data_IF_996395983188
#
_entry.id   IF_996395983188
#
_cell.length_a   1.000
_cell.length_b   1.000
_cell.length_c   1.000
_cell.angle_alpha   90.00
_cell.angle_beta   90.00
_cell.angle_gamma   90.00
#
_symmetry.space_group_name_H-M   'P 1'
#
loop_
_entity.id
_entity.type
_entity.pdbx_description
1 polymer ?
#
# COMPACT_ATOMS: atom_id res chain seq x y z
N UNK A 1 18.42 5.84 27.96
CA UNK A 1 17.37 6.55 28.00
C UNK A 1 16.90 7.49 27.51
N UNK A 2 17.94 8.76 27.79
CA UNK A 2 18.38 9.98 27.00
C UNK A 2 18.23 10.11 25.65
N UNK A 3 19.25 9.10 25.42
CA UNK A 3 20.04 8.30 23.97
C UNK A 3 18.42 8.02 22.68
N UNK A 4 17.64 7.38 23.27
CA UNK A 4 16.42 6.68 22.85
C UNK A 4 15.63 7.56 22.85
N UNK A 5 15.40 8.99 23.65
CA UNK A 5 14.33 10.23 23.69
C UNK A 5 14.94 10.72 22.48
N UNK A 6 16.40 11.12 22.15
CA UNK A 6 16.89 11.99 21.32
C UNK A 6 17.07 11.36 20.25
N UNK A 7 16.96 10.32 19.99
CA UNK A 7 16.67 9.06 18.71
C UNK A 7 15.35 9.44 18.37
N UNK A 8 14.43 9.32 19.11
CA UNK A 8 13.05 9.54 18.54
C UNK A 8 12.35 10.87 18.58
N UNK A 9 12.79 11.83 18.87
CA UNK A 9 12.84 13.18 18.26
C UNK A 9 12.76 13.72 17.07
N UNK A 10 13.64 13.03 16.58
CA UNK A 10 13.62 12.76 15.19
C UNK A 10 13.11 12.22 14.41
N UNK A 11 12.10 13.03 13.46
CA UNK A 11 11.53 12.09 12.67
C UNK A 11 12.01 10.94 11.49
N UNK A 12 10.84 9.61 11.77
CA UNK A 12 11.62 8.47 11.05
C UNK A 12 11.86 9.09 9.10
N UNK A 13 11.26 9.95 8.70
CA UNK A 13 12.15 9.81 7.18
C UNK A 13 13.26 10.21 7.56
N UNK A 14 13.71 11.91 8.03
CA UNK A 14 14.87 12.26 8.67
C UNK A 14 16.10 11.08 8.98
N UNK A 15 15.54 10.02 9.88
CA UNK A 15 16.22 9.18 10.09
C UNK A 15 16.80 8.00 8.85
N UNK A 16 15.82 8.09 8.08
CA UNK A 16 15.78 6.76 6.88
C UNK A 16 16.62 7.65 6.26
N UNK A 17 16.78 8.92 5.72
CA UNK A 17 17.17 9.73 4.49
C UNK A 17 19.06 9.58 5.24
N UNK A 18 19.54 9.56 6.51
CA UNK A 18 20.58 9.65 7.27
C UNK A 18 21.01 8.50 7.04
N UNK A 19 20.18 7.52 7.16
CA UNK A 19 20.80 5.80 6.99
C UNK A 19 21.27 5.43 5.39
N UNK A 20 20.19 6.19 4.69
CA UNK A 20 20.87 6.12 3.23
C UNK A 20 22.08 6.55 2.85
N UNK A 21 22.24 7.53 3.26
CA UNK A 21 23.23 8.88 3.28
C UNK A 21 24.62 7.71 3.41
N UNK A 22 24.25 7.33 4.99
CA UNK A 22 25.31 6.58 5.40
C UNK A 22 25.74 5.06 4.78
N UNK A 23 25.03 4.39 4.78
CA UNK A 23 24.90 3.06 3.68
C UNK A 23 25.72 3.57 2.36
N UNK A 24 25.27 4.65 1.88
CA UNK A 24 26.23 4.90 0.51
C UNK A 24 27.69 5.44 0.42
N UNK A 25 27.60 6.16 1.66
CA UNK A 25 28.99 6.68 1.69
C UNK A 25 30.03 5.47 2.58
N UNK A 26 29.49 4.53 3.26
CA UNK A 26 30.56 3.44 3.51
C UNK A 26 30.24 2.51 2.43
N UNK A 27 29.50 2.34 1.38
CA UNK A 27 29.88 1.61 0.15
C UNK A 27 31.21 2.20 -0.79
N UNK A 28 30.71 3.53 -0.37
CA UNK A 28 31.77 3.94 -1.69
C UNK A 28 33.44 4.00 -0.87
N UNK A 29 33.35 4.22 0.57
CA UNK A 29 34.59 4.42 1.01
C UNK A 29 35.32 3.28 1.19
N UNK A 30 34.84 1.97 1.73
CA UNK A 30 35.01 0.63 1.58
C UNK A 30 35.65 0.05 0.21
N UNK A 31 37.26 -0.19 0.14
CA UNK A 31 37.17 -1.01 -1.04
C UNK A 31 36.60 -2.18 -1.04
N UNK A 32 35.79 -2.94 -2.31
CA UNK A 32 35.48 -4.00 -1.88
C UNK A 32 34.71 -4.70 -1.37
N UNK A 33 33.29 -3.11 -0.33
CA UNK A 33 32.74 -3.23 0.77
C UNK A 33 31.76 -4.87 0.39
N UNK A 34 31.24 -5.01 -0.40
CA UNK A 34 30.35 -5.99 -0.12
C UNK A 34 31.34 -7.32 0.37
N UNK A 35 32.38 -7.35 0.19
CA UNK A 35 33.68 -8.59 1.02
C UNK A 35 33.98 -8.33 2.38
N UNK A 36 34.44 -6.77 2.01
CA UNK A 36 35.40 -6.70 3.29
C UNK A 36 34.69 -5.93 4.39
N UNK A 37 33.30 -5.71 4.46
CA UNK A 37 32.02 -4.98 5.45
C UNK A 37 31.02 -6.31 5.55
N UNK A 38 30.75 -7.53 5.15
CA UNK A 38 29.70 -8.13 5.18
C UNK A 38 28.71 -7.78 6.20
N UNK A 39 28.98 -7.67 7.50
CA UNK A 39 28.50 -6.92 8.84
C UNK A 39 27.58 -6.07 8.72
N UNK A 40 27.76 -5.19 7.70
CA UNK A 40 26.84 -4.04 7.46
C UNK A 40 25.73 -4.76 6.52
N UNK A 41 25.75 -4.95 5.56
CA UNK A 41 24.52 -6.04 4.94
C UNK A 41 23.33 -6.96 5.71
N UNK A 42 24.15 -6.94 6.67
CA UNK A 42 23.10 -8.43 8.02
C UNK A 42 22.06 -7.04 8.15
N UNK A 43 22.54 -5.91 8.57
CA UNK A 43 21.08 -4.65 9.16
C UNK A 43 19.94 -5.13 8.18
N UNK A 44 20.29 -4.97 7.00
CA UNK A 44 19.68 -4.95 6.18
C UNK A 44 18.50 -6.28 5.78
N UNK A 45 18.94 -7.39 6.03
CA UNK A 45 18.90 -9.00 6.00
C UNK A 45 17.66 -9.14 7.09
N UNK A 46 18.54 -8.75 7.92
CA UNK A 46 17.66 -8.90 9.38
C UNK A 46 16.22 -7.79 9.26
N UNK A 47 16.38 -6.90 8.86
CA UNK A 47 15.16 -5.87 9.01
C UNK A 47 13.88 -6.55 7.26
N UNK A 48 14.56 -7.04 6.11
CA UNK A 48 13.76 -7.66 5.43
C UNK A 48 13.35 -9.01 6.03
N UNK A 49 14.20 -9.61 6.94
CA UNK A 49 13.57 -11.04 7.61
C UNK A 49 12.44 -10.60 8.65
N UNK A 50 12.62 -9.29 9.21
CA UNK A 50 12.11 -9.45 9.88
C UNK A 50 10.36 -8.92 9.66
N UNK A 51 10.22 -7.98 8.69
CA UNK A 51 9.13 -7.90 8.03
C UNK A 51 8.39 -8.93 7.35
N UNK A 52 9.33 -10.00 6.31
CA UNK A 52 8.70 -11.69 5.86
C UNK A 52 8.17 -12.03 6.91
N UNK A 53 8.22 -12.60 8.42
CA UNK A 53 7.96 -13.03 9.02
C UNK A 53 6.65 -12.50 9.65
N UNK A 54 6.73 -11.58 9.44
CA UNK A 54 5.26 -10.65 10.49
C UNK A 54 3.91 -10.33 9.47
N UNK A 55 4.49 -9.76 7.91
CA UNK A 55 3.77 -9.75 6.82
C UNK A 55 2.57 -10.73 6.50
N UNK A 56 2.60 -12.14 7.06
CA UNK A 56 1.57 -12.62 6.52
C UNK A 56 0.44 -12.77 7.75
N UNK A 57 0.62 -12.61 9.04
CA UNK A 57 0.17 -12.45 10.05
C UNK A 57 -0.45 -11.26 10.23
N UNK A 58 -0.56 -10.08 9.65
CA UNK A 58 -0.44 -8.82 9.43
C UNK A 58 -1.65 -8.75 8.97
N UNK A 59 -1.55 -8.96 7.44
CA UNK A 59 -2.48 -9.22 6.18
C UNK A 59 -3.64 -10.33 6.47
N UNK A 60 -3.58 -11.43 7.64
CA UNK A 60 -4.88 -11.73 7.91
C UNK A 60 -5.68 -11.39 8.85
N UNK A 61 -4.76 -11.25 9.82
CA UNK A 61 -5.27 -10.72 11.32
C UNK A 61 -5.92 -9.03 10.79
N UNK A 62 -5.64 -8.63 10.08
CA UNK A 62 -6.43 -6.66 9.22
C UNK A 62 -7.32 -7.12 8.55
N UNK A 63 -7.37 -7.86 7.34
CA UNK A 63 -8.66 -8.22 6.88
C UNK A 63 -9.46 -8.73 7.29
N UNK A 64 -9.62 -9.52 8.44
CA UNK A 64 -10.96 -9.99 9.06
C UNK A 64 -10.95 -9.09 10.17
N UNK A 65 -10.39 -8.26 10.98
CA UNK A 65 -11.16 -7.19 11.65
C UNK A 65 -11.81 -6.38 10.85
N UNK A 66 -11.04 -5.61 9.76
CA UNK A 66 -12.14 -4.89 9.08
C UNK A 66 -12.92 -5.32 8.80
N UNK A 67 -13.24 -6.66 7.76
CA UNK A 67 -14.70 -7.45 7.15
C UNK A 67 -16.01 -7.49 8.36
N UNK A 68 -15.14 -8.27 9.89
CA UNK A 68 -16.07 -8.42 10.68
C UNK A 68 -16.42 -7.08 11.44
N UNK A 69 -15.81 -5.97 11.17
CA UNK A 69 -16.70 -4.60 11.78
C UNK A 69 -17.59 -3.97 11.10
N UNK A 70 -17.59 -4.40 9.55
CA UNK A 70 -18.36 -3.90 8.59
C UNK A 70 -19.98 -4.07 9.16
N UNK A 71 -20.35 -2.73 9.28
CA UNK A 71 -21.96 -2.40 9.38
C UNK A 71 -22.81 -2.52 8.83
N UNK A 72 -23.83 -3.21 8.92
CA UNK A 72 -24.69 -3.45 7.61
C UNK A 72 -25.36 -2.44 7.14
N UNK A 73 -26.54 -1.48 8.28
CA UNK A 73 -26.94 -0.55 7.96
C UNK A 73 -26.75 0.65 7.80
N UNK A 74 -26.74 1.32 6.89
CA UNK A 74 -26.24 2.52 6.13
C UNK A 74 -27.16 2.97 4.70
N UNK A 75 -27.23 4.29 5.01
CA UNK A 75 -27.96 4.75 3.85
C UNK A 75 -27.29 4.91 2.47
N UNK A 76 -28.14 4.97 1.36
CA UNK A 76 -27.98 5.11 -0.06
C UNK A 76 -26.46 5.99 -0.34
N UNK A 77 -26.24 6.93 0.39
CA UNK A 77 -25.16 7.76 0.63
C UNK A 77 -23.92 6.92 1.02
N UNK A 78 -24.02 5.81 1.63
CA UNK A 78 -22.62 4.97 2.68
C UNK A 78 -22.25 3.98 0.80
N UNK A 79 -23.50 3.17 0.65
CA UNK A 79 -23.42 2.75 -0.55
C UNK A 79 -22.67 2.93 -1.93
N UNK A 80 -23.18 4.89 -1.91
CA UNK A 80 -22.30 5.16 -3.55
C UNK A 80 -20.71 5.65 -2.49
N UNK A 81 -20.16 6.01 -1.24
CA UNK A 81 -18.98 6.11 -1.09
C UNK A 81 -18.10 4.97 -1.17
N UNK A 82 -18.69 3.73 -0.61
CA UNK A 82 -18.07 2.62 -0.69
C UNK A 82 -18.01 2.06 -1.97
N UNK A 83 -18.46 2.52 -3.12
CA UNK A 83 -18.48 2.13 -4.72
C UNK A 83 -17.76 2.78 -5.02
N UNK A 84 -17.20 4.25 -4.68
CA UNK A 84 -16.16 5.03 -5.32
C UNK A 84 -15.20 4.88 -4.72
N UNK A 85 -14.68 4.61 -3.40
CA UNK A 85 -13.43 4.16 -2.58
C UNK A 85 -12.93 3.17 -3.17
N UNK A 86 -13.85 1.85 -4.02
CA UNK A 86 -13.37 0.66 -4.34
C UNK A 86 -13.08 0.50 -5.50
N UNK A 87 -13.69 1.65 -6.63
CA UNK A 87 -13.56 1.93 -8.23
C UNK A 87 -12.14 2.73 -8.52
N UNK A 88 -12.32 3.37 -7.37
CA UNK A 88 -10.98 4.39 -7.58
C UNK A 88 -9.50 3.44 -7.40
N UNK A 89 -9.63 2.25 -6.09
CA UNK A 89 -8.65 1.88 -5.95
C UNK A 89 -8.26 0.89 -6.92
N UNK A 90 -9.61 0.38 -7.86
CA UNK A 90 -9.05 -0.86 -8.73
C UNK A 90 -8.85 0.01 -10.27
N UNK A 91 -9.00 1.21 -10.53
CA UNK A 91 -8.51 2.20 -11.43
C UNK A 91 -7.78 2.37 -11.23
N UNK A 92 -7.02 2.98 -10.23
CA UNK A 92 -5.64 3.13 -9.91
C UNK A 92 -4.45 2.16 -10.24
N UNK A 93 -5.05 0.81 -9.73
CA UNK A 93 -4.17 -0.66 -9.93
C UNK A 93 -4.27 -0.61 -11.68
N UNK A 94 -5.45 -0.85 -12.37
CA UNK A 94 -5.23 -0.79 -13.86
C UNK A 94 -4.84 0.19 -14.48
N UNK A 95 -4.45 1.46 -14.22
CA UNK A 95 -3.69 2.27 -14.38
C UNK A 95 -2.40 1.77 -14.34
N UNK A 96 -2.34 1.35 -13.56
CA UNK A 96 -0.65 0.80 -13.06
C UNK A 96 -0.08 -0.31 -13.69
N UNK A 97 -1.11 -1.01 -14.01
CA UNK A 97 -1.16 -2.02 -15.17
C UNK A 97 -0.73 -1.35 -16.15
N UNK A 98 -1.18 -0.72 -16.88
CA UNK A 98 -1.05 0.30 -18.34
C UNK A 98 -0.23 0.82 -18.48
N UNK A 99 0.38 1.72 -16.97
CA UNK A 99 1.66 2.36 -17.40
C UNK A 99 2.86 1.53 -17.10
N UNK A 100 2.71 0.75 -16.45
CA UNK A 100 3.84 -0.48 -16.36
C UNK A 100 4.17 -1.04 -17.91
N UNK A 101 3.47 -1.17 -18.58
CA UNK A 101 3.35 -1.85 -20.23
C UNK A 101 3.93 -1.00 -20.60
N UNK A 102 3.43 0.70 -20.90
CA UNK A 102 4.17 1.45 -21.72
C UNK A 102 5.58 2.13 -21.02
N UNK A 103 5.67 1.34 -20.00
CA UNK A 103 7.03 2.45 -19.20
C UNK A 103 7.27 1.19 -18.61
N UNK A 104 7.77 -0.25 -19.07
CA UNK A 104 8.19 -0.78 -17.82
C UNK A 104 9.51 -0.91 -17.70
N UNK A 105 10.00 -1.20 -16.31
CA UNK A 105 10.60 -0.72 -15.31
C UNK A 105 11.54 -2.02 -14.57
N UNK A 106 12.81 -2.10 -14.94
CA UNK A 106 13.66 -3.37 -14.14
C UNK A 106 14.15 -2.88 -12.67
N UNK A 107 14.38 -3.40 -11.97
CA UNK A 107 15.24 -3.08 -10.82
C UNK A 107 16.39 -4.29 -10.45
N UNK A 108 17.28 -3.64 -9.77
CA UNK A 108 18.91 -4.72 -9.32
C UNK A 108 18.20 -5.57 -8.13
N UNK A 109 18.19 -6.81 -8.72
CA UNK A 109 17.70 -8.09 -7.33
C UNK A 109 19.13 -8.69 -7.21
N UNK A 110 19.39 -9.03 -5.79
CA UNK A 110 20.72 -9.44 -5.82
C UNK A 110 20.82 -11.26 -5.49
N UNK A 111 19.33 -11.99 -5.59
CA UNK A 111 19.22 -12.88 -5.79
C UNK A 111 19.03 -13.60 -6.55
N UNK A 112 19.41 -13.88 -8.26
CA UNK A 112 19.02 -14.78 -9.29
C UNK A 112 17.89 -15.57 -8.79
N UNK A 113 16.17 -15.24 -9.64
CA UNK A 113 15.40 -16.41 -9.28
C UNK A 113 16.01 -17.55 -9.99
N UNK A 114 15.94 -18.57 -9.16
CA UNK A 114 16.21 -19.91 -9.42
C UNK A 114 14.55 -21.47 -10.09
N UNK A 115 13.50 -20.07 -9.71
CA UNK A 115 12.50 -20.43 -10.59
C UNK A 115 11.92 -20.14 -11.82
N UNK A 116 11.55 -20.87 -12.80
CA UNK A 116 11.32 -21.17 -13.98
C UNK A 116 9.92 -20.28 -13.50
N UNK A 117 9.68 -19.46 -14.29
CA UNK A 117 8.08 -18.38 -14.49
C UNK A 117 7.74 -20.08 -15.26
N UNK A 118 6.40 -19.50 -14.93
CA UNK A 118 5.53 -20.52 -15.66
C UNK A 118 4.79 -20.25 -17.11
N UNK A 119 4.95 -21.33 -17.61
CA UNK A 119 5.09 -21.41 -19.15
C UNK A 119 3.75 -21.08 -19.93
N UNK A 120 2.69 -21.44 -19.29
CA UNK A 120 1.00 -21.22 -19.91
C UNK A 120 0.31 -20.26 -18.73
N UNK A 121 -0.38 -19.59 -19.35
CA UNK A 121 -1.96 -19.07 -18.47
C UNK A 121 -2.86 -20.36 -17.58
N UNK A 122 -2.63 -21.59 -18.53
CA UNK A 122 -3.46 -22.93 -17.75
C UNK A 122 -2.41 -22.96 -16.04
N UNK A 123 -1.11 -23.02 -16.46
CA UNK A 123 -1.00 -23.37 -14.78
C UNK A 123 -0.68 -22.19 -14.49
N UNK A 124 -0.48 -20.70 -14.52
CA UNK A 124 -0.73 -19.85 -13.84
C UNK A 124 -2.37 -19.97 -13.08
N UNK A 125 -3.06 -20.18 -13.80
CA UNK A 125 -4.67 -20.05 -13.35
C UNK A 125 -4.80 -21.44 -12.47
N UNK A 126 -4.37 -22.73 -13.02
CA UNK A 126 -4.72 -23.73 -12.07
C UNK A 126 -3.67 -23.40 -10.24
N UNK A 127 -2.48 -22.57 -11.05
CA UNK A 127 -1.89 -22.68 -9.57
C UNK A 127 -2.72 -21.66 -8.11
N UNK A 128 -2.97 -20.74 -9.37
CA UNK A 128 -3.81 -19.80 -8.62
C UNK A 128 -5.51 -20.23 -7.57
N UNK A 129 -5.63 -21.56 -8.16
CA UNK A 129 -6.80 -22.02 -7.82
C UNK A 129 -6.24 -22.85 -6.64
N UNK A 130 -5.43 -23.52 -7.33
CA UNK A 130 -4.83 -24.27 -5.71
C UNK A 130 -4.11 -23.52 -4.11
N UNK A 131 -3.46 -22.65 -5.07
CA UNK A 131 -3.29 -21.56 -3.77
C UNK A 131 -4.43 -21.27 -2.77
N UNK A 132 -5.53 -20.95 -3.33
CA UNK A 132 -6.21 -19.99 -2.75
C UNK A 132 -6.77 -20.95 -1.84
N UNK A 133 -7.28 -21.92 -2.00
CA UNK A 133 -7.94 -23.40 -1.43
C UNK A 133 -6.74 -23.90 -0.37
N UNK A 134 -5.68 -23.83 -0.41
CA UNK A 134 -4.68 -24.18 0.60
C UNK A 134 -5.19 -24.08 2.62
N UNK A 135 -4.28 -25.10 2.95
CA UNK A 135 -4.66 -24.46 4.55
C UNK A 135 -4.60 -23.31 5.14
N UNK A 136 -5.58 -22.72 6.06
CA UNK A 136 -4.98 -21.21 6.03
C UNK A 136 -4.09 -21.41 7.04
N UNK A 137 -3.70 -21.93 7.67
CA UNK A 137 -2.63 -21.83 8.93
C UNK A 137 -1.06 -22.76 8.19
N UNK A 138 -0.93 -23.20 6.83
CA UNK A 138 0.08 -23.37 6.19
C UNK A 138 0.31 -22.11 5.43
N UNK A 139 -0.77 -21.49 5.15
CA UNK A 139 -0.56 -20.53 3.81
C UNK A 139 0.20 -19.68 4.81
N UNK A 140 0.14 -19.21 6.12
CA UNK A 140 0.34 -18.10 7.05
C UNK A 140 1.75 -18.45 6.95
N UNK A 141 2.15 -19.60 7.61
CA UNK A 141 3.56 -20.26 7.87
C UNK A 141 4.39 -19.95 6.19
N UNK A 142 4.16 -20.57 5.32
CA UNK A 142 4.61 -20.63 4.17
C UNK A 142 4.46 -19.04 3.17
N UNK A 143 3.90 -18.12 3.86
CA UNK A 143 3.94 -16.97 3.11
C UNK A 143 2.79 -16.91 1.81
N UNK A 144 2.03 -18.15 1.83
CA UNK A 144 0.89 -18.17 0.35
C UNK A 144 -0.06 -16.80 0.79
N UNK A 145 0.18 -15.54 0.28
CA UNK A 145 -0.48 -14.95 0.16
C UNK A 145 -2.05 -14.94 -0.39
N UNK A 146 -2.12 -15.70 -1.44
CA UNK A 146 -3.45 -16.15 -1.60
C UNK A 146 -4.53 -16.80 -1.14
N UNK A 147 -3.92 -17.78 -0.38
CA UNK A 147 -3.85 -18.14 0.60
C UNK A 147 -4.80 -17.52 1.83
N UNK A 148 -4.21 -16.59 2.43
CA UNK A 148 -4.73 -15.82 3.01
C UNK A 148 -5.35 -14.86 3.02
N UNK A 149 -5.17 -14.12 2.18
CA UNK A 149 -6.86 -13.49 1.62
C UNK A 149 -7.51 -14.09 1.47
N UNK A 150 -7.80 -14.84 0.68
CA UNK A 150 -9.31 -16.19 0.71
C UNK A 150 -9.58 -16.05 2.29
N UNK A 151 -9.03 -17.12 2.84
CA UNK A 151 -9.32 -17.48 4.25
C UNK A 151 -9.58 -16.18 5.41
N UNK A 152 -8.68 -15.14 5.03
CA UNK A 152 -9.00 -13.63 5.57
C UNK A 152 -10.43 -12.97 5.19
N UNK A 153 -10.70 -13.27 4.23
CA UNK A 153 -12.06 -12.62 3.57
C UNK A 153 -13.51 -13.53 4.08
N UNK A 154 -13.26 -15.10 3.60
CA UNK A 154 -14.09 -15.83 4.15
C UNK A 154 -14.46 -15.65 5.99
N UNK A 155 -13.23 -15.37 6.85
CA UNK A 155 -13.33 -15.65 7.95
C UNK A 155 -13.93 -14.31 8.78
N UNK A 156 -13.47 -13.35 8.25
CA UNK A 156 -14.16 -11.94 8.13
C UNK A 156 -15.57 -11.83 7.92
N UNK A 157 -15.77 -12.04 6.71
CA UNK A 157 -17.59 -12.18 6.79
C UNK A 157 -18.16 -13.52 7.33
N UNK A 158 -17.58 -14.26 8.20
CA UNK A 158 -18.25 -15.07 8.97
C UNK A 158 -18.28 -14.46 9.79
N UNK A 159 -17.41 -13.94 10.34
CA UNK A 159 -17.41 -12.90 11.87
C UNK A 159 -18.08 -12.07 11.84
N UNK A 160 -18.74 -11.68 10.76
CA UNK A 160 -19.83 -10.28 10.89
C UNK A 160 -20.85 -10.38 11.59
N UNK A 161 -21.43 -11.35 11.96
CA UNK A 161 -22.51 -11.74 12.55
C UNK A 161 -22.11 -12.32 13.84
N UNK A 162 -20.46 -12.22 14.22
CA UNK A 162 -20.50 -12.44 15.63
C UNK A 162 -20.69 -11.54 16.86
N UNK A 163 -20.54 -11.88 17.93
CA UNK A 163 -21.00 -10.96 19.01
C UNK A 163 -19.75 -9.97 19.24
N UNK A 164 -19.98 -8.94 19.74
CA UNK A 164 -19.41 -7.78 20.19
C UNK A 164 -18.00 -7.73 20.80
N UNK A 165 -17.95 -8.44 21.59
CA UNK A 165 -17.10 -8.94 22.00
C UNK A 165 -15.76 -9.97 21.57
N UNK A 166 -16.26 -10.44 20.76
CA UNK A 166 -15.49 -11.37 20.02
C UNK A 166 -14.74 -9.70 18.59
N UNK A 167 -15.54 -9.14 17.64
CA UNK A 167 -15.51 -7.65 17.10
C UNK A 167 -14.28 -7.35 18.06
N UNK A 168 -14.27 -6.80 18.81
CA UNK A 168 -13.52 -6.15 19.98
C UNK A 168 -12.11 -6.90 20.06
N UNK A 169 -12.23 -8.34 20.28
CA UNK A 169 -10.99 -9.14 20.27
C UNK A 169 -10.42 -8.94 19.08
N UNK A 170 -10.81 -9.03 17.85
CA UNK A 170 -10.23 -9.44 16.24
C UNK A 170 -9.85 -7.57 16.53
N UNK A 171 -10.20 -6.55 17.15
CA UNK A 171 -9.74 -5.32 16.30
C UNK A 171 -8.45 -5.00 17.64
N UNK A 172 -8.55 -5.74 18.89
CA UNK A 172 -7.22 -5.89 19.72
C UNK A 172 -6.05 -6.36 18.82
N UNK A 173 -6.66 -7.82 18.43
CA UNK A 173 -5.53 -8.50 17.77
C UNK A 173 -4.69 -7.74 16.61
N UNK A 174 -5.83 -6.77 15.88
CA UNK A 174 -5.29 -6.21 14.38
C UNK A 174 -4.34 -4.93 15.10
N UNK A 175 -4.66 -4.11 16.07
CA UNK A 175 -3.86 -2.48 16.35
C UNK A 175 -2.88 -3.72 17.42
N UNK A 176 -2.56 -4.74 18.31
CA UNK A 176 -1.58 -5.59 18.79
C UNK A 176 -0.37 -5.98 17.40
N UNK A 177 -0.82 -6.26 16.53
CA UNK A 177 0.01 -6.99 15.30
C UNK A 177 0.20 -5.90 14.46
N UNK A 178 -0.50 -5.12 14.47
CA UNK A 178 -0.04 -3.24 13.61
C UNK A 178 1.20 -2.36 14.48
N UNK A 179 1.10 -2.80 15.82
CA UNK A 179 2.40 -2.43 16.57
C UNK A 179 3.58 -3.03 16.61
N UNK A 180 3.47 -4.35 16.25
CA UNK A 180 4.57 -5.21 16.38
C UNK A 180 5.32 -4.73 14.90
N UNK A 181 4.39 -4.70 13.69
CA UNK A 181 5.12 -4.06 12.76
C UNK A 181 5.48 -2.86 12.44
N UNK A 182 4.84 -1.67 12.87
CA UNK A 182 5.03 -0.41 13.44
C UNK A 182 6.54 -0.54 14.50
N UNK A 183 6.95 -1.45 15.32
CA UNK A 183 7.98 -2.01 15.67
C UNK A 183 9.34 -1.95 14.91
N UNK A 184 9.40 -3.17 13.89
CA UNK A 184 9.85 -3.22 13.10
C UNK A 184 10.27 -1.93 12.16
N UNK A 185 9.52 -1.60 11.75
CA UNK A 185 9.32 0.00 10.51
C UNK A 185 9.82 0.90 11.26
N UNK A 186 10.14 1.05 12.50
CA UNK A 186 11.45 1.88 13.61
C UNK A 186 12.64 1.30 13.29
N UNK A 187 13.24 0.20 13.10
CA UNK A 187 14.01 -0.40 12.51
C UNK A 187 14.63 -0.16 11.45
N UNK A 188 13.72 0.58 10.27
CA UNK A 188 13.84 1.11 8.77
C UNK A 188 15.39 1.74 8.69
N UNK A 189 15.70 2.60 9.53
CA UNK A 189 16.37 3.45 9.16
C UNK A 189 18.16 3.00 9.50
N UNK A 190 18.17 1.67 10.21
CA UNK A 190 19.16 0.67 9.94
C UNK A 190 19.19 -0.27 9.07
N UNK A 191 18.14 -0.99 8.52
CA UNK A 191 17.87 -1.74 7.81
C UNK A 191 18.01 -1.30 6.38
N UNK A 192 17.26 0.09 6.39
CA UNK A 192 17.75 0.65 4.91
C UNK A 192 18.79 1.20 4.64
N UNK A 193 19.92 1.69 5.72
CA UNK A 193 21.42 1.48 5.71
C UNK A 193 22.16 0.35 5.63
N UNK A 194 21.41 -0.81 5.47
CA UNK A 194 22.09 -1.93 4.85
C UNK A 194 21.87 -3.11 3.79
N UNK A 195 20.37 -2.45 3.21
CA UNK A 195 19.95 -2.29 1.56
C UNK A 195 20.99 -1.51 0.97
N UNK A 196 21.22 -0.14 1.10
CA UNK A 196 21.18 0.67 0.65
C UNK A 196 23.03 0.65 0.60
N UNK A 197 23.58 0.08 1.35
CA UNK A 197 25.13 -0.37 1.49
C UNK A 197 25.31 -1.23 0.53
N UNK A 198 24.51 -2.70 0.53
CA UNK A 198 24.40 -3.68 -0.03
C UNK A 198 24.45 -3.34 -1.70
N UNK A 199 23.37 -2.71 -2.03
CA UNK A 199 22.95 -2.09 -3.56
C UNK A 199 23.89 -1.04 -4.14
N UNK A 200 24.69 -0.34 -3.40
CA UNK A 200 25.54 0.33 -4.02
C UNK A 200 27.04 -0.27 -3.84
N UNK A 201 27.45 -1.20 -3.22
CA UNK A 201 28.64 -2.05 -3.28
C UNK A 201 28.93 -2.81 -4.10
N UNK A 202 27.84 -3.30 -4.70
CA UNK A 202 27.66 -4.53 -5.73
C UNK A 202 27.23 -3.56 -7.38
N UNK A 203 26.35 -2.56 -7.61
CA UNK A 203 25.38 -1.91 -8.46
C UNK A 203 26.47 -0.39 -8.75
N UNK A 204 27.22 -0.05 -7.67
CA UNK A 204 27.23 1.01 -8.02
C UNK A 204 26.24 2.11 -7.37
N UNK A 205 26.40 3.49 -8.06
CA UNK A 205 25.73 4.71 -8.11
C UNK A 205 24.20 4.51 -9.28
N UNK A 206 24.71 3.47 -10.28
CA UNK A 206 23.81 3.36 -10.89
C UNK A 206 22.38 2.55 -11.06
N UNK A 207 22.35 2.10 -9.86
CA UNK A 207 20.94 1.92 -8.64
C UNK A 207 20.28 2.79 -8.11
N UNK A 208 20.60 4.03 -8.09
CA UNK A 208 19.95 5.44 -8.14
C UNK A 208 18.74 5.70 -9.36
N UNK A 209 19.79 5.26 -10.28
CA UNK A 209 18.70 5.97 -11.68
C UNK A 209 17.78 5.04 -11.95
N UNK A 210 17.75 3.52 -11.37
CA UNK A 210 16.96 2.38 -11.90
C UNK A 210 15.70 2.61 -10.91
N UNK A 211 16.15 3.11 -9.37
CA UNK A 211 15.07 3.49 -8.35
C UNK A 211 14.58 4.89 -8.54
N UNK A 212 14.97 5.77 -9.61
CA UNK A 212 14.60 6.94 -9.75
C UNK A 212 13.78 6.78 -10.73
N UNK A 213 13.81 5.87 -11.73
CA UNK A 213 12.84 5.55 -13.07
C UNK A 213 11.46 4.82 -12.23
N UNK A 214 11.44 3.90 -11.18
CA UNK A 214 10.76 3.32 -10.65
C UNK A 214 10.01 3.92 -9.85
N UNK A 215 10.71 4.85 -9.20
CA UNK A 215 10.19 6.49 -8.28
C UNK A 215 8.73 7.02 -9.50
N UNK A 216 9.78 7.20 -10.41
CA UNK A 216 8.61 8.44 -11.48
C UNK A 216 7.58 7.65 -12.09
N UNK A 217 7.49 6.42 -11.84
CA UNK A 217 6.45 5.61 -12.96
C UNK A 217 5.59 5.39 -11.65
N UNK A 218 5.90 5.12 -10.73
CA UNK A 218 4.78 5.45 -9.15
C UNK A 218 4.21 6.59 -9.04
N UNK A 219 5.29 7.69 -8.50
CA UNK A 219 4.37 8.98 -8.52
C UNK A 219 3.53 9.39 -9.97
N UNK A 220 4.12 9.42 -10.86
CA UNK A 220 3.38 9.14 -12.52
C UNK A 220 1.98 9.01 -12.39
N UNK A 221 1.91 7.71 -11.99
CA UNK A 221 0.55 6.49 -11.79
C UNK A 221 -0.50 7.52 -10.63
N UNK A 222 0.70 7.74 -9.60
CA UNK A 222 -0.44 8.38 -8.31
C UNK A 222 -1.15 9.77 -8.74
N UNK A 223 -0.13 10.61 -9.21
CA UNK A 223 -0.79 11.99 -9.71
C UNK A 223 -1.99 11.54 -10.76
N UNK A 224 -1.66 11.11 -11.81
CA UNK A 224 -2.75 10.61 -12.95
C UNK A 224 -3.94 10.30 -12.37
N UNK A 225 -3.78 9.62 -10.86
CA UNK A 225 -5.07 8.88 -10.44
C UNK A 225 -6.11 9.59 -9.18
N UNK A 226 -5.07 11.15 -8.65
CA UNK A 226 -5.29 12.35 -7.93
C UNK A 226 -5.74 13.54 -9.22
N UNK A 227 -5.33 13.52 -10.02
CA UNK A 227 -5.65 14.98 -10.50
C UNK A 227 -6.44 14.86 -12.28
N UNK A 228 -6.60 13.37 -12.61
CA UNK A 228 -7.21 12.84 -13.83
C UNK A 228 -8.66 11.78 -13.55
N UNK A 229 -8.47 10.38 -12.82
CA UNK A 229 -9.57 9.54 -12.43
C UNK A 229 -10.22 10.02 -11.52
N UNK A 230 -9.52 10.42 -10.26
CA UNK A 230 -10.76 11.01 -9.18
C UNK A 230 -11.52 12.07 -9.55
N UNK A 231 -10.92 13.33 -10.27
CA UNK A 231 -12.03 14.42 -11.01
C UNK A 231 -13.05 13.41 -11.78
N UNK A 232 -12.45 13.05 -12.35
CA UNK A 232 -13.63 12.20 -13.25
C UNK A 232 -15.02 11.30 -13.15
N UNK A 233 -14.16 10.75 -11.76
CA UNK A 233 -15.72 9.93 -11.09
C UNK A 233 -15.82 10.77 -10.10
N UNK A 234 -15.49 12.00 -9.77
CA UNK A 234 -16.17 13.11 -8.89
C UNK A 234 -17.19 13.98 -10.06
N UNK A 235 -16.73 14.42 -11.08
CA UNK A 235 -17.61 14.79 -12.20
C UNK A 235 -18.55 14.04 -12.35
N UNK A 236 -18.78 12.79 -12.75
CA UNK A 236 -19.68 11.52 -13.43
C UNK A 236 -20.76 11.64 -11.85
N UNK A 237 -20.08 11.39 -10.70
CA UNK A 237 -20.91 11.90 -10.26
C UNK A 237 -22.18 12.96 -9.67
N UNK A 238 -21.55 14.13 -9.09
CA UNK A 238 -21.62 15.44 -9.32
C UNK A 238 -22.20 16.28 -10.16
N UNK A 239 -21.84 16.10 -11.33
CA UNK A 239 -22.44 16.87 -12.18
C UNK A 239 -21.92 18.17 -12.62
N UNK A 240 -20.87 18.71 -11.95
CA UNK A 240 -20.40 20.40 -11.61
C UNK A 240 -19.01 19.65 -11.75
N UNK A 241 -18.26 21.24 -12.15
CA UNK A 241 -16.58 21.21 -12.17
C UNK A 241 -15.99 20.74 -10.60
N UNK A 242 -15.29 19.24 -10.83
CA UNK A 242 -14.76 18.84 -9.75
C UNK A 242 -13.83 19.41 -9.24
N UNK A 243 -12.39 19.98 -10.15
CA UNK A 243 -11.24 20.56 -9.45
C UNK A 243 -11.47 21.45 -8.72
N UNK A 244 -12.07 22.20 -8.06
CA UNK A 244 -12.05 23.71 -6.82
C UNK A 244 -12.31 22.27 -5.41
N UNK A 245 -13.00 21.29 -5.42
CA UNK A 245 -12.92 20.46 -4.47
C UNK A 245 -11.95 19.62 -4.66
N UNK A 246 -11.20 19.05 -5.75
CA UNK A 246 -10.06 18.02 -5.51
C UNK A 246 -8.77 18.83 -5.01
N UNK A 247 -8.70 20.28 -5.31
CA UNK A 247 -7.41 20.85 -5.01
C UNK A 247 -8.10 21.64 -3.83
N UNK A 248 -9.03 21.60 -3.29
CA UNK A 248 -9.05 21.97 -1.88
C UNK A 248 -8.68 20.78 -0.62
N UNK A 249 -9.25 19.45 -1.40
CA UNK A 249 -8.84 18.30 -0.62
C UNK A 249 -7.78 18.02 -0.56
N UNK A 250 -6.73 18.07 -1.94
CA UNK A 250 -5.24 18.27 -1.77
C UNK A 250 -4.69 18.78 -1.06
N UNK A 251 -4.88 20.06 -1.16
CA UNK A 251 -4.34 21.29 0.11
C UNK A 251 -4.88 21.12 0.97
N UNK A 252 -5.97 20.40 1.84
CA UNK A 252 -6.01 20.48 3.68
C UNK A 252 -5.96 19.61 3.78
N UNK A 253 -6.18 17.84 3.28
CA UNK A 253 -5.70 16.75 3.46
C UNK A 253 -4.48 16.44 2.86
N UNK A 254 -4.11 16.36 1.93
CA UNK A 254 -3.21 15.37 1.22
C UNK A 254 -1.59 16.06 1.62
N UNK A 255 -1.59 17.65 1.77
CA UNK A 255 -0.29 18.16 2.29
C UNK A 255 -0.13 17.25 3.75
N UNK A 256 -1.16 17.52 4.69
CA UNK A 256 -0.95 16.81 6.20
C UNK A 256 -0.65 15.46 6.27
N UNK A 257 -1.44 14.71 4.84
CA UNK A 257 -1.30 13.24 4.94
C UNK A 257 0.48 12.85 4.79
N UNK A 258 0.80 13.86 3.56
CA UNK A 258 2.21 13.88 2.98
C UNK A 258 2.95 13.61 4.30
N UNK A 259 3.10 14.56 4.83
CA UNK A 259 4.09 14.69 6.02
C UNK A 259 3.94 13.06 7.39
N UNK A 260 2.81 13.25 7.12
CA UNK A 260 1.89 12.18 8.49
C UNK A 260 2.28 10.62 8.20
N UNK A 261 2.31 10.64 6.81
CA UNK A 261 2.48 9.38 6.49
C UNK A 261 1.29 8.20 6.73
N UNK A 262 0.08 9.22 7.39
CA UNK A 262 -0.63 8.29 8.27
C UNK A 262 -2.01 8.58 7.43
N UNK A 263 -2.88 7.66 7.10
CA UNK A 263 -4.39 7.98 7.09
C UNK A 263 -4.98 8.06 7.88
N UNK A 264 -4.73 6.88 9.16
CA UNK A 264 -5.58 6.62 10.41
C UNK A 264 -5.36 8.52 11.37
N UNK A 265 -3.67 8.59 11.00
CA UNK A 265 -3.48 10.24 11.84
C UNK A 265 -4.56 11.72 11.18
N UNK A 266 -4.82 11.01 9.80
CA UNK A 266 -5.39 12.29 9.11
C UNK A 266 -6.62 12.40 9.27
N UNK A 267 -7.64 11.24 9.86
CA UNK A 267 -8.91 11.21 10.46
C UNK A 267 -9.41 12.74 11.10
N UNK A 268 -8.77 12.94 12.17
CA UNK A 268 -9.35 14.55 12.28
C UNK A 268 -9.46 15.56 11.45
N UNK A 269 -8.79 15.91 10.43
CA UNK A 269 -8.28 16.99 9.46
C UNK A 269 -9.25 16.86 8.55
N UNK A 270 -9.53 15.86 7.92
CA UNK A 270 -10.29 15.24 7.02
C UNK A 270 -11.97 15.33 7.82
N UNK A 271 -12.49 15.15 8.66
CA UNK A 271 -13.51 15.58 9.59
C UNK A 271 -13.62 16.95 9.44
N UNK A 272 -12.60 17.56 9.74
CA UNK A 272 -12.81 19.50 10.03
C UNK A 272 -13.15 19.39 8.39
N UNK A 273 -12.26 19.00 7.15
CA UNK A 273 -12.58 19.41 6.08
C UNK A 273 -13.81 19.34 5.62
N UNK A 274 -14.56 18.02 6.18
CA UNK A 274 -16.10 17.98 6.01
C UNK A 274 -17.00 18.68 6.65
N UNK A 275 -16.42 19.02 7.94
CA UNK A 275 -17.66 19.91 8.69
C UNK A 275 -17.41 21.17 8.06
N UNK A 276 -15.92 21.65 7.30
CA UNK A 276 -15.97 22.83 6.32
C UNK A 276 -17.12 22.96 5.25
N UNK A 277 -17.27 21.65 4.70
CA UNK A 277 -17.85 21.69 3.43
C UNK A 277 -19.60 21.77 4.27
N UNK A 278 -19.72 21.33 5.22
CA UNK A 278 -21.11 21.79 5.73
C UNK A 278 -21.58 20.13 5.67
N UNK A 279 -20.89 19.24 5.39
CA UNK A 279 -21.73 17.59 5.16
C UNK A 279 -21.89 17.13 6.29
N UNK A 280 -23.02 16.32 6.12
CA UNK A 280 -23.71 15.66 7.75
C UNK A 280 -22.92 14.74 8.78
N UNK A 281 -22.56 15.42 9.82
CA UNK A 281 -21.74 14.94 10.50
C UNK A 281 -21.84 13.16 10.99
N UNK A 282 -22.99 12.88 10.94
CA UNK A 282 -23.52 11.05 10.89
C UNK A 282 -23.13 10.64 9.30
N UNK A 283 -23.00 11.03 8.49
CA UNK A 283 -22.02 10.48 7.34
C UNK A 283 -20.75 10.37 7.28
N UNK A 284 -20.12 11.58 7.92
CA UNK A 284 -18.38 11.82 7.66
C UNK A 284 -17.78 11.41 9.08
N UNK A 285 -18.34 11.00 9.83
CA UNK A 285 -17.95 10.25 11.09
C UNK A 285 -17.93 8.90 10.85
N UNK A 286 -18.47 8.40 9.72
CA UNK A 286 -18.40 7.06 9.50
C UNK A 286 -17.36 6.50 8.45
N UNK A 287 -18.19 7.19 7.33
CA UNK A 287 -17.04 7.55 5.44
C UNK A 287 -15.88 7.24 6.19
N UNK A 288 -15.57 8.78 6.85
CA UNK A 288 -14.03 9.06 6.90
C UNK A 288 -12.76 7.91 7.34
N UNK A 289 -13.19 7.46 9.06
CA UNK A 289 -13.00 6.66 9.27
C UNK A 289 -12.63 4.95 8.26
N UNK A 290 -13.55 5.01 7.81
CA UNK A 290 -13.64 3.73 6.35
C UNK A 290 -12.89 3.65 5.85
N UNK A 291 -13.22 5.01 4.65
CA UNK A 291 -11.83 6.01 4.12
C UNK A 291 -10.64 5.31 4.27
N UNK A 292 -10.16 5.68 5.12
CA UNK A 292 -8.80 5.54 6.28
C UNK A 292 -8.41 3.91 5.62
N UNK A 293 -9.01 3.06 5.87
CA UNK A 293 -9.06 1.64 5.63
C UNK A 293 -8.94 0.62 4.39
N UNK A 294 -10.33 1.72 3.64
CA UNK A 294 -10.53 0.55 2.15
C UNK A 294 -10.33 1.46 0.94
N UNK A 295 -9.90 3.02 1.02
CA UNK A 295 -10.24 3.64 -0.15
C UNK A 295 -7.96 4.29 -0.15
N UNK A 296 -7.83 2.82 -0.93
CA UNK A 296 -6.33 2.65 -1.06
C UNK A 296 -5.79 2.89 -2.28
N UNK A 297 -5.98 3.87 -3.13
CA UNK A 297 -5.71 3.97 -4.64
C UNK A 297 -3.94 4.03 -4.65
N UNK A 298 -3.42 4.73 -4.12
CA UNK A 298 -1.84 5.05 -3.98
C UNK A 298 -1.38 3.56 -3.72
N UNK A 299 -1.69 2.74 -2.60
CA UNK A 299 -1.19 1.40 -2.31
C UNK A 299 -1.59 0.44 -3.14
N UNK A 300 -3.07 0.73 -3.85
CA UNK A 300 -2.76 -0.53 -4.91
C UNK A 300 -1.72 -0.18 -6.38
N UNK A 301 -1.44 1.41 -6.49
CA UNK A 301 -0.76 1.64 -7.28
C UNK A 301 0.57 1.33 -7.20
N UNK A 302 1.10 1.22 -5.77
CA UNK A 302 2.03 0.73 -5.12
C UNK A 302 2.42 -0.85 -5.31
N UNK A 303 1.51 -1.18 -5.16
CA UNK A 303 1.58 -3.10 -4.81
C UNK A 303 1.85 -3.50 -6.43
N UNK A 304 0.98 -2.86 -7.38
CA UNK A 304 0.73 -3.58 -8.77
C UNK A 304 2.14 -2.80 -9.66
N UNK A 305 2.96 -1.74 -9.37
CA UNK A 305 4.04 -1.26 -10.37
C UNK A 305 5.26 -2.25 -9.48
N UNK A 306 5.29 -2.23 -8.23
CA UNK A 306 6.18 -3.00 -7.80
C UNK A 306 6.24 -4.42 -7.83
N UNK A 307 5.16 -5.23 -8.05
CA UNK A 307 5.06 -6.64 -8.55
C UNK A 307 5.06 -6.76 -10.09
N UNK A 308 4.95 -5.65 -10.88
CA UNK A 308 5.34 -5.57 -12.77
C UNK A 308 6.99 -5.44 -12.81
N UNK A 309 6.99 -4.55 -11.80
CA UNK A 309 9.04 -4.08 -11.95
C UNK A 309 9.52 -5.79 -11.70
N UNK A 310 9.75 -6.42 -10.86
CA UNK A 310 9.98 -7.97 -10.21
C UNK A 310 9.47 -8.40 -11.84
N UNK A 311 8.46 -8.73 -12.20
CA UNK A 311 7.78 -9.69 -13.29
C UNK A 311 8.79 -8.99 -14.65
N UNK A 312 8.88 -7.78 -14.93
CA UNK A 312 9.90 -7.47 -15.71
C UNK A 312 11.18 -7.99 -15.84
N UNK A 313 12.11 -7.52 -14.33
CA UNK A 313 12.89 -8.13 -14.12
C UNK A 313 13.49 -9.69 -14.49
N UNK A 314 12.54 -9.96 -14.35
CA UNK A 314 12.26 -11.71 -14.61
C UNK A 314 12.47 -12.46 -16.09
N UNK A 315 11.80 -11.04 -16.59
CA UNK A 315 11.29 -11.26 -18.30
C UNK A 315 10.13 -12.20 -18.21
N UNK A 316 9.19 -12.35 -17.25
CA UNK A 316 8.29 -12.93 -17.21
C UNK A 316 6.65 -12.15 -18.10
N UNK A 317 6.27 -13.09 -19.34
CA UNK A 317 5.40 -12.41 -19.87
C UNK A 317 3.76 -12.11 -19.55
N UNK A 318 3.49 -11.06 -19.33
CA UNK A 318 1.78 -11.05 -18.47
C UNK A 318 0.93 -10.93 -19.87
N UNK A 319 0.09 -11.99 -19.37
CA UNK A 319 -1.44 -12.04 -20.20
C UNK A 319 -2.13 -11.08 -19.87
N UNK A 320 -2.93 -10.45 -20.07
CA UNK A 320 -4.37 -9.16 -20.30
C UNK A 320 -5.03 -10.12 -19.30
N UNK A 321 -5.60 -11.45 -18.78
CA UNK A 321 -6.51 -11.72 -17.71
C UNK A 321 -5.43 -11.89 -16.26
N UNK A 322 -4.26 -12.10 -16.75
CA UNK A 322 -3.49 -11.39 -15.13
C UNK A 322 -4.04 -10.65 -14.86
N UNK A 323 -3.56 -9.68 -15.82
CA UNK A 323 -3.05 -8.03 -15.30
C UNK A 323 -4.41 -7.92 -14.82
N UNK A 324 -5.70 -8.06 -15.16
CA UNK A 324 -7.16 -8.05 -14.49
C UNK A 324 -6.47 -8.28 -13.35
N UNK A 325 -6.74 -9.58 -12.78
CA UNK A 325 -6.30 -10.55 -11.32
C UNK A 325 -5.59 -9.47 -10.43
N UNK A 326 -4.49 -9.39 -11.33
CA UNK A 326 -3.82 -8.66 -10.51
C UNK A 326 -4.06 -6.83 -10.18
N UNK A 327 -4.99 -6.58 -11.30
CA UNK A 327 -5.59 -5.24 -10.36
C UNK A 327 -6.81 -5.29 -9.67
N UNK A 328 -7.75 -6.39 -9.85
CA UNK A 328 -8.35 -6.86 -8.78
C UNK A 328 -7.90 -7.20 -7.10
N UNK A 329 -6.41 -7.92 -7.29
CA UNK A 329 -5.85 -8.67 -5.98
C UNK A 329 -5.57 -6.99 -5.28
N UNK A 330 -4.29 -6.57 -6.28
CA UNK A 330 -3.91 -4.86 -5.46
C UNK A 330 -5.04 -4.35 -4.91
N UNK A 331 -6.13 -4.00 -5.42
CA UNK A 331 -7.52 -3.59 -5.27
C UNK A 331 -7.69 -3.85 -3.77
N UNK A 332 -8.23 -4.92 -4.09
CA UNK A 332 -8.49 -6.39 -2.63
C UNK A 332 -7.52 -6.15 -1.62
N UNK A 333 -5.90 -6.08 -1.44
CA UNK A 333 -5.11 -6.07 -0.95
C UNK A 333 -4.29 -4.65 -0.66
N UNK A 334 -4.67 -3.80 -1.28
CA UNK A 334 -4.82 -2.27 -0.52
C UNK A 334 -5.60 -2.37 0.60
N UNK A 335 -6.93 -2.65 0.81
CA UNK A 335 -7.72 -2.74 1.93
C UNK A 335 -7.26 -3.34 3.16
N UNK A 336 -6.25 -3.93 2.44
CA UNK A 336 -5.54 -4.54 4.50
C UNK A 336 -4.40 -3.95 4.60
N UNK A 337 -4.20 -3.01 3.85
CA UNK A 337 -2.30 -1.74 4.14
C UNK A 337 -2.09 -1.07 5.60
N UNK A 338 -3.56 -0.84 6.05
CA UNK A 338 -3.94 -0.94 7.65
C UNK A 338 -3.21 0.71 7.43
N UNK A 339 -3.61 1.70 6.62
CA UNK A 339 -2.80 3.14 6.92
C UNK A 339 -1.63 3.55 7.74
N UNK A 340 -1.13 2.26 7.98
CA UNK A 340 0.61 2.67 8.57
C UNK A 340 1.48 2.58 7.27
N UNK A 341 2.64 3.65 7.75
CA UNK A 341 3.44 3.83 7.00
C UNK A 341 4.39 2.43 6.25
N UNK A 342 4.40 2.28 5.32
CA UNK A 342 4.84 1.31 4.16
C UNK A 342 4.54 -0.38 4.47
N UNK A 343 3.29 0.03 5.16
CA UNK A 343 2.26 -1.09 5.08
C UNK A 343 1.58 -1.93 3.11
N UNK A 344 1.75 -0.69 2.32
CA UNK A 344 1.85 -1.23 0.93
C UNK A 344 2.38 -2.68 0.28
N UNK A 345 3.94 -1.93 1.00
CA UNK A 345 4.99 -2.78 0.70
C UNK A 345 4.76 -4.63 1.13
N UNK A 346 4.23 -4.42 2.27
CA UNK A 346 4.09 -5.73 2.83
C UNK A 346 3.45 -6.35 1.98
N UNK A 347 2.37 -5.98 1.24
CA UNK A 347 1.43 -6.67 -0.01
C UNK A 347 1.95 -7.26 -1.36
N UNK A 348 2.94 -6.29 -1.34
CA UNK A 348 4.32 -6.98 -2.88
C UNK A 348 4.16 -8.60 -2.99
N UNK A 349 4.38 -9.04 -1.72
CA UNK A 349 4.63 -10.63 -2.12
C UNK A 349 3.54 -11.41 -2.47
N UNK A 350 2.44 -10.70 -1.93
CA UNK A 350 0.91 -11.24 -2.25
C UNK A 350 0.56 -10.87 -3.92
N UNK A 351 1.14 -9.97 -4.60
CA UNK A 351 0.77 -9.93 -5.90
C UNK A 351 2.09 -10.65 -7.05
N UNK A 352 3.09 -10.44 -6.41
CA UNK A 352 4.26 -11.62 -6.60
C UNK A 352 4.17 -12.76 -6.71
N UNK A 353 3.19 -13.14 -6.00
CA UNK A 353 2.73 -15.01 -6.23
C UNK A 353 1.66 -15.03 -7.26
N UNK A 354 1.15 -14.09 -7.48
CA UNK A 354 0.34 -14.40 -8.88
C UNK A 354 1.21 -15.00 -10.10
N UNK A 355 2.32 -14.68 -10.67
CA UNK A 355 3.84 -14.95 -11.41
C UNK A 355 4.16 -15.90 -11.04
N UNK A 356 4.25 -16.31 -10.10
CA UNK A 356 5.25 -18.00 -9.48
C UNK A 356 6.46 -17.23 -8.94
N UNK A 357 6.69 -15.89 -8.34
CA UNK A 357 7.47 -15.02 -8.34
C UNK A 357 8.08 -15.54 -6.74
N UNK A 358 9.17 -16.41 -6.44
CA UNK A 358 8.93 -16.68 -4.95
C UNK A 358 9.28 -15.33 -3.40
N UNK A 359 8.64 -16.04 -2.58
CA UNK A 359 8.67 -15.38 -1.27
C UNK A 359 10.10 -14.36 -1.21
N UNK A 360 11.27 -15.09 -1.38
CA UNK A 360 12.21 -14.41 -0.90
C UNK A 360 12.71 -13.33 -2.42
N UNK A 361 12.81 -13.60 -3.68
CA UNK A 361 12.70 -12.92 -4.62
C UNK A 361 11.84 -11.62 -3.89
N UNK A 362 10.52 -11.53 -3.37
CA UNK A 362 9.42 -10.50 -3.53
C UNK A 362 9.58 -10.03 -2.30
N UNK A 363 10.52 -10.51 -1.78
CA UNK A 363 10.99 -9.46 -0.35
C UNK A 363 12.52 -8.76 -0.52
N UNK A 364 12.90 -9.05 -1.32
CA UNK A 364 13.73 -7.77 -2.20
C UNK A 364 13.15 -6.73 -3.33
N UNK A 365 12.10 -6.84 -3.36
CA UNK A 365 11.39 -5.79 -3.73
C UNK A 365 10.41 -5.04 -3.00
N UNK A 366 10.29 -5.66 -1.92
CA UNK A 366 10.07 -5.34 -0.73
C UNK A 366 11.38 -4.06 -0.22
N UNK A 367 12.44 -4.52 -0.46
CA UNK A 367 13.63 -4.04 0.19
C UNK A 367 13.81 -3.07 -0.86
N UNK A 368 13.61 -2.34 -1.62
CA UNK A 368 13.39 -2.01 -2.61
C UNK A 368 12.76 -0.74 -2.33
N UNK A 369 11.56 -1.27 -2.15
CA UNK A 369 10.41 -0.61 -1.86
C UNK A 369 10.60 0.30 -0.57
N UNK A 370 11.49 0.02 0.60
CA UNK A 370 11.55 0.84 1.50
C UNK A 370 13.44 1.75 1.22
N UNK A 371 13.21 1.53 0.62
CA UNK A 371 14.49 2.51 0.10
C UNK A 371 14.08 3.69 -0.42
N UNK A 372 12.95 3.31 -1.62
CA UNK A 372 12.02 4.52 -2.51
C UNK A 372 10.89 5.25 -1.44
N UNK A 373 10.63 4.57 -0.22
CA UNK A 373 9.70 4.51 0.52
C UNK A 373 9.23 5.78 1.12
N UNK A 374 10.29 6.83 1.71
CA UNK A 374 10.28 8.31 1.80
C UNK A 374 8.92 9.26 1.25
N UNK A 375 9.32 9.13 -0.08
CA UNK A 375 8.07 10.10 -1.14
C UNK A 375 7.40 9.07 -1.74
N UNK A 376 7.72 8.02 -1.91
CA UNK A 376 6.42 6.83 -2.59
C UNK A 376 5.48 6.96 -1.50
N UNK A 377 5.71 6.56 0.07
CA UNK A 377 4.64 6.31 0.96
C UNK A 377 3.42 7.61 1.43
N UNK A 378 4.77 8.69 1.51
CA UNK A 378 4.10 10.13 1.34
C UNK A 378 3.30 10.75 0.52
N UNK A 379 3.65 10.56 -0.89
CA UNK A 379 2.90 10.54 -1.95
C UNK A 379 1.29 9.40 -1.60
N UNK A 380 1.58 8.30 -1.65
CA UNK A 380 0.47 7.74 -1.47
C UNK A 380 -0.38 7.74 -0.59
N UNK A 381 0.19 8.19 0.45
CA UNK A 381 -0.88 8.22 1.91
C UNK A 381 -1.48 9.80 1.60
N UNK A 382 -0.90 10.74 0.84
CA UNK A 382 -1.60 12.44 0.50
C UNK A 382 -2.83 11.43 -0.39
N UNK A 383 -2.20 10.64 -1.56
CA UNK A 383 -3.83 10.69 -2.26
C UNK A 383 -4.36 9.65 -1.97
N UNK A 384 -4.53 8.94 -0.98
CA UNK A 384 -5.51 8.18 -0.18
C UNK A 384 -6.32 8.99 0.96
N UNK A 385 -5.67 9.89 1.51
CA UNK A 385 -6.53 10.88 2.83
C UNK A 385 -7.23 11.20 1.77
N UNK A 386 -6.73 12.16 0.96
CA UNK A 386 -7.46 13.26 0.48
C UNK A 386 -8.77 12.87 -0.71
N UNK A 387 -8.23 11.74 -1.19
CA UNK A 387 -9.93 10.99 -1.48
C UNK A 387 -10.70 10.84 -0.70
N UNK A 388 -10.12 10.51 1.13
CA UNK A 388 -11.36 10.47 2.14
C UNK A 388 -12.37 11.22 1.94
N UNK A 389 -11.83 12.43 1.84
CA UNK A 389 -12.88 13.80 2.31
C UNK A 389 -13.57 13.80 0.57
N UNK A 390 -13.13 13.50 -0.94
CA UNK A 390 -13.14 14.03 -1.79
C UNK A 390 -14.36 12.92 -1.80
N UNK A 391 -14.40 11.82 -1.84
CA UNK A 391 -15.50 10.72 -2.11
C UNK A 391 -16.79 10.78 -1.05
N UNK A 392 -16.63 11.01 -0.05
CA UNK A 392 -17.32 11.76 1.19
C UNK A 392 -17.76 12.65 0.79
N UNK A 393 -17.56 13.82 0.40
CA UNK A 393 -18.13 14.88 -0.40
C UNK A 393 -19.02 15.02 -1.62
N UNK A 394 -18.18 13.88 -2.54
CA UNK A 394 -18.97 13.64 -3.64
C UNK A 394 -20.23 12.94 -3.71
N UNK A 395 -20.06 11.69 -2.51
CA UNK A 395 -21.37 10.83 -2.39
C UNK A 395 -22.54 11.40 -2.11
N UNK A 396 -22.15 12.48 -0.34
CA UNK A 396 -22.96 13.63 -0.21
C UNK A 396 -23.66 14.62 -1.08
N UNK A 397 -22.91 15.67 -1.81
CA UNK A 397 -23.48 16.14 -2.70
C UNK A 397 -24.01 15.54 -4.45
N UNK A 398 -23.89 14.33 -4.52
CA UNK A 398 -24.77 13.53 -5.44
C UNK A 398 -26.16 13.50 -4.80
N UNK A 399 -26.46 13.19 -3.31
CA UNK A 399 -27.36 13.45 -2.72
C UNK A 399 -28.35 14.29 -2.74
N UNK A 400 -27.44 15.53 -2.76
CA UNK A 400 -28.23 16.92 -2.21
C UNK A 400 -28.88 17.28 -3.92
N UNK A 401 -27.74 17.54 -4.76
CA UNK A 401 -28.34 17.46 -6.27
C UNK A 401 -29.45 16.52 -6.02
N UNK A 402 -29.87 15.55 -6.36
CA UNK A 402 -30.76 14.50 -6.36
C UNK A 402 -32.35 15.19 -5.43
N UNK A 403 -31.81 15.87 -4.33
CA UNK A 403 -32.93 16.74 -3.57
C UNK A 403 -33.44 18.14 -3.75
N UNK A 404 -33.07 18.28 -5.08
CA UNK A 404 -32.91 19.48 -5.14
C UNK A 404 -31.93 20.87 -4.64
N UNK A 405 -30.97 20.73 -3.75
CA UNK A 405 -30.01 21.13 -2.75
C UNK A 405 -28.94 21.85 -3.48
N UNK A 406 -28.41 22.86 -3.42
CA UNK A 406 -27.33 23.54 -4.34
C UNK A 406 -25.96 23.00 -3.46
N UNK A 407 -25.35 22.56 -4.82
CA UNK A 407 -23.83 22.45 -4.01
C UNK A 407 -22.55 23.95 -4.03
N UNK A 408 -22.37 24.03 -2.87
CA UNK A 408 -21.49 24.73 -2.16
C UNK A 408 -19.98 24.52 -3.18
N UNK A 409 -19.86 25.41 -3.71
CA UNK A 409 -18.22 24.96 -4.55
C UNK A 409 -17.03 25.43 -4.11
#
# INVERSE_FOLDING_TARGET
MKLVKAYNSVSLVLRIVIGMAIGTALALLIPNAAVTAPGIGILGKLFVGALKAIAPLLVFVLIISALAQSKEKMGKQFGTVIVLYLVSTFLAAAIAVVASYLFPVTITLTEAASDSAPESFAEIFTNLLTNIVSNPIGSIVSGNFLGILFWAIVLGFAFKGAADSTKRFLADASEAVTKAVRFVINLAPFGILGLVFTAVSTSGLAIFTEYGKLLLLLVGCMLFSALIVNPVMAFVAMRKNPYPLVFKCLKESGVTAFFTRSSAANIPVNMSLCESLGLDKEFYSVSIPLGATINMAGAAVTITIMALAAVHTLGITVQLPVAIILSVMAALGACGASGVAGGSLLLIPMACSLFGISNDVAMQVVGVGFIIGVIQDSLETAINSSSDALFTAVAEFKQWRKNGKEIQS
#
